data_IF_554386362579
#
_entry.id   IF_554386362579
#
_cell.length_a   1.000
_cell.length_b   1.000
_cell.length_c   1.000
_cell.angle_alpha   90.00
_cell.angle_beta   90.00
_cell.angle_gamma   90.00
#
_symmetry.space_group_name_H-M   'P 1'
#
loop_
_entity.id
_entity.type
_entity.pdbx_description
1 polymer ?
#
# COMPACT_ATOMS: atom_id res chain seq x y z
N UNK A 1 9.56 -15.49 -2.41
CA UNK A 1 8.21 -15.73 -2.10
C UNK A 1 7.73 -16.09 -2.86
N UNK A 2 6.93 -17.24 -3.50
CA UNK A 2 6.09 -17.92 -4.13
C UNK A 2 4.43 -16.97 -3.58
N UNK A 3 3.44 -16.68 -4.74
CA UNK A 3 2.49 -16.12 -4.67
C UNK A 3 1.05 -16.93 -5.82
N UNK A 4 0.41 -17.53 -5.23
CA UNK A 4 -0.75 -18.36 -6.02
C UNK A 4 -1.86 -17.50 -6.02
N UNK A 5 -2.19 -17.47 -7.25
CA UNK A 5 -3.51 -16.95 -7.83
C UNK A 5 -4.68 -17.71 -7.45
N UNK A 6 -5.62 -16.97 -6.91
CA UNK A 6 -6.52 -17.89 -6.41
C UNK A 6 -7.74 -17.86 -6.98
N UNK A 7 -8.25 -17.23 -8.23
CA UNK A 7 -9.24 -16.90 -9.22
C UNK A 7 -9.34 -17.58 -10.16
N UNK A 8 -8.24 -18.78 -10.42
CA UNK A 8 -8.26 -19.64 -11.95
C UNK A 8 -7.77 -21.14 -10.64
N UNK A 9 -8.29 -21.57 -10.18
CA UNK A 9 -8.08 -23.41 -9.66
C UNK A 9 -7.72 -23.89 -10.48
N UNK A 10 -8.10 -24.37 -11.66
CA UNK A 10 -7.77 -25.19 -12.89
C UNK A 10 -6.56 -24.53 -13.65
N UNK A 11 -6.39 -23.19 -13.91
CA UNK A 11 -5.02 -22.73 -14.48
C UNK A 11 -3.91 -21.93 -13.06
N UNK A 12 -3.21 -22.36 -11.98
CA UNK A 12 -2.30 -22.06 -11.27
C UNK A 12 -1.43 -21.40 -11.43
N UNK A 13 -1.60 -20.34 -11.70
CA UNK A 13 -0.63 -18.83 -11.98
C UNK A 13 0.35 -18.72 -11.22
N UNK A 14 1.69 -18.98 -11.25
CA UNK A 14 2.59 -19.08 -9.78
C UNK A 14 3.68 -17.03 -10.61
N UNK A 15 3.17 -16.49 -9.18
CA UNK A 15 3.79 -14.95 -9.49
C UNK A 15 5.19 -15.38 -8.07
N UNK A 16 6.33 -15.00 -8.62
CA UNK A 16 7.31 -14.77 -7.37
C UNK A 16 7.82 -13.32 -7.38
N UNK A 17 8.18 -12.81 -6.24
CA UNK A 17 8.93 -12.06 -5.61
C UNK A 17 10.29 -12.33 -5.36
N UNK A 18 11.54 -11.83 -5.44
CA UNK A 18 12.57 -11.96 -5.28
C UNK A 18 13.11 -10.70 -4.40
N UNK A 19 13.05 -11.22 -2.93
CA UNK A 19 12.92 -10.74 -1.53
C UNK A 19 14.85 -10.70 -0.90
N UNK A 20 15.04 -9.55 -0.89
CA UNK A 20 16.56 -9.18 0.13
C UNK A 20 16.07 -9.10 1.43
N UNK A 21 16.02 -10.41 2.21
CA UNK A 21 15.58 -10.11 3.36
C UNK A 21 16.66 -11.17 4.46
N UNK A 22 16.94 -10.50 5.41
CA UNK A 22 17.46 -11.46 6.68
C UNK A 22 17.31 -13.09 6.56
N UNK A 23 17.30 -14.19 6.76
CA UNK A 23 17.21 -15.58 6.90
C UNK A 23 16.30 -15.61 7.97
N UNK A 24 15.82 -15.17 8.92
CA UNK A 24 15.21 -14.92 10.03
C UNK A 24 13.83 -14.52 9.98
N UNK A 25 13.71 -13.67 8.57
CA UNK A 25 12.38 -12.98 8.21
C UNK A 25 11.02 -13.93 8.11
N UNK A 26 10.10 -14.07 8.58
CA UNK A 26 8.86 -14.39 8.62
C UNK A 26 7.94 -14.35 7.23
N UNK A 27 7.93 -14.93 6.67
CA UNK A 27 6.52 -15.09 5.36
C UNK A 27 5.96 -14.29 5.40
N UNK A 28 5.05 -14.04 6.79
CA UNK A 28 4.44 -12.94 6.86
C UNK A 28 4.57 -11.64 6.65
N UNK A 29 6.05 -11.60 7.25
CA UNK A 29 6.80 -9.92 7.15
C UNK A 29 6.67 -9.93 5.72
N UNK A 30 7.66 -10.60 4.84
CA UNK A 30 7.65 -11.03 3.54
C UNK A 30 6.44 -10.49 2.57
N UNK A 31 4.93 -10.99 2.92
CA UNK A 31 4.12 -10.76 2.53
C UNK A 31 2.93 -9.39 2.64
N UNK A 32 3.59 -8.99 3.89
CA UNK A 32 3.15 -7.62 4.38
C UNK A 32 3.77 -6.75 3.54
N UNK A 33 5.02 -6.71 3.56
CA UNK A 33 6.40 -5.69 3.09
C UNK A 33 5.67 -5.28 1.38
N UNK A 34 5.61 -6.94 0.70
CA UNK A 34 5.42 -6.80 -0.60
C UNK A 34 4.09 -6.33 -1.18
N UNK A 35 3.01 -6.44 -0.56
CA UNK A 35 1.82 -5.87 -0.48
C UNK A 35 2.09 -4.45 -0.45
N UNK A 36 2.90 -3.87 0.53
CA UNK A 36 2.63 -2.13 0.22
C UNK A 36 3.15 -1.58 -0.95
N UNK A 37 3.59 -2.70 -1.93
CA UNK A 37 4.05 -2.33 -2.79
C UNK A 37 3.10 -1.07 -3.95
N UNK A 38 1.82 -1.65 -3.65
CA UNK A 38 0.85 -0.89 -3.92
C UNK A 38 0.91 0.80 -3.71
N UNK A 39 1.27 0.98 -2.54
CA UNK A 39 1.13 2.69 -2.52
C UNK A 39 1.77 3.60 -3.04
N UNK A 40 3.01 3.04 -3.79
CA UNK A 40 3.75 3.84 -4.35
C UNK A 40 2.59 4.22 -5.64
N UNK A 41 1.83 3.15 -6.39
CA UNK A 41 0.59 3.57 -7.02
C UNK A 41 -0.52 4.35 -6.77
N UNK A 42 -0.55 4.35 -5.64
CA UNK A 42 -1.38 5.00 -4.66
C UNK A 42 -1.11 6.65 -4.79
N UNK A 43 0.24 7.06 -4.22
CA UNK A 43 0.83 7.97 -4.25
C UNK A 43 1.10 8.59 -5.55
N UNK A 44 1.17 7.94 -6.47
CA UNK A 44 1.49 8.72 -7.72
C UNK A 44 0.13 9.27 -8.34
N UNK A 45 -1.15 8.15 -8.18
CA UNK A 45 -2.30 8.70 -8.75
C UNK A 45 -2.44 9.83 -7.68
N UNK A 46 -2.79 9.76 -6.68
CA UNK A 46 -2.63 11.19 -6.27
C UNK A 46 -1.90 12.42 -6.58
N UNK A 47 -0.76 12.14 -6.93
CA UNK A 47 0.11 13.43 -7.25
C UNK A 47 -0.77 14.16 -8.67
N UNK A 48 -0.82 12.88 -9.61
CA UNK A 48 -1.26 13.20 -10.84
C UNK A 48 -3.03 13.97 -10.66
N UNK A 49 -3.91 13.12 -9.82
CA UNK A 49 -5.30 13.97 -9.61
C UNK A 49 -4.96 14.99 -9.09
N UNK A 50 -4.37 15.46 -7.88
CA UNK A 50 -4.46 16.27 -7.07
C UNK A 50 -3.28 17.14 -7.02
N UNK A 51 -2.56 17.36 -7.74
CA UNK A 51 -1.20 18.12 -7.63
C UNK A 51 -0.85 18.38 -8.80
N UNK A 52 -0.99 18.26 -10.13
CA UNK A 52 -1.06 18.44 -11.15
C UNK A 52 0.48 17.92 -12.20
N UNK A 53 0.88 16.90 -11.01
CA UNK A 53 1.50 15.88 -11.63
C UNK A 53 1.75 15.68 -13.18
N UNK A 54 0.39 15.16 -13.98
CA UNK A 54 0.39 15.02 -15.30
C UNK A 54 -0.18 16.53 -15.98
N UNK A 55 -0.42 18.00 -15.07
CA UNK A 55 -0.62 18.86 -15.41
C UNK A 55 0.42 20.13 -16.00
N UNK A 56 1.60 19.44 -16.65
CA UNK A 56 2.64 20.66 -17.46
C UNK A 56 2.82 20.75 -18.72
N UNK A 57 2.78 22.23 -19.08
CA UNK A 57 2.59 22.60 -20.17
C UNK A 57 4.37 22.67 -20.65
N UNK A 58 5.10 21.79 -19.71
CA UNK A 58 6.65 22.92 -20.47
C UNK A 58 7.40 21.91 -21.40
N UNK A 59 8.21 22.35 -21.88
CA UNK A 59 8.31 21.71 -23.36
C UNK A 59 10.01 21.67 -23.45
N UNK A 60 10.93 22.39 -21.82
CA UNK A 60 12.34 22.62 -21.52
C UNK A 60 12.35 20.80 -20.64
N UNK A 61 13.77 20.32 -20.78
CA UNK A 61 13.97 19.43 -19.73
C UNK A 61 14.41 20.53 -18.25
N UNK A 62 14.54 21.11 -18.18
CA UNK A 62 14.84 22.03 -17.02
C UNK A 62 13.56 22.48 -16.47
N UNK A 63 12.61 23.08 -17.19
CA UNK A 63 11.46 23.02 -16.50
C UNK A 63 10.59 22.14 -16.23
N UNK A 64 10.57 20.71 -17.14
CA UNK A 64 9.56 19.75 -16.62
C UNK A 64 10.70 19.27 -15.48
N UNK A 65 11.97 18.95 -15.21
CA UNK A 65 12.39 18.57 -13.93
C UNK A 65 12.26 19.19 -12.62
N UNK A 66 12.31 20.89 -13.30
CA UNK A 66 11.48 21.90 -11.59
C UNK A 66 10.34 21.74 -11.30
N UNK A 67 9.47 21.13 -12.19
CA UNK A 67 7.61 20.89 -12.01
C UNK A 67 7.79 19.66 -11.22
N UNK A 68 8.48 18.36 -12.06
CA UNK A 68 8.45 17.25 -11.31
C UNK A 68 8.94 16.93 -9.98
N UNK A 69 10.17 17.95 -9.64
CA UNK A 69 10.63 17.87 -8.28
C UNK A 69 9.50 18.71 -7.50
N UNK A 70 8.91 19.83 -7.82
CA UNK A 70 8.07 20.62 -7.15
C UNK A 70 7.27 20.07 -6.60
N UNK A 71 6.14 19.22 -7.50
CA UNK A 71 5.03 18.41 -7.22
C UNK A 71 5.67 17.87 -6.34
N UNK A 72 6.68 16.33 -6.08
CA UNK A 72 6.97 15.39 -5.62
C UNK A 72 7.58 15.99 -4.54
N UNK A 73 7.68 17.39 -3.80
CA UNK A 73 7.93 17.48 -2.49
C UNK A 73 6.68 18.01 -1.93
N UNK A 74 5.59 18.89 -2.68
CA UNK A 74 4.63 18.69 -1.95
C UNK A 74 3.95 18.02 -1.80
N UNK A 75 3.89 16.60 -3.08
CA UNK A 75 3.35 15.56 -2.10
C UNK A 75 3.77 14.89 -0.86
N UNK A 76 4.92 15.18 -1.16
CA UNK A 76 6.02 14.37 0.70
C UNK A 76 5.45 15.53 1.90
N UNK A 77 5.49 16.32 1.74
CA UNK A 77 4.81 17.42 3.08
C UNK A 77 3.88 16.90 2.96
N UNK A 78 2.59 16.66 2.37
CA UNK A 78 1.31 16.57 2.31
C UNK A 78 0.88 15.45 2.99
N UNK A 79 1.33 14.11 3.12
CA UNK A 79 1.72 13.16 2.97
C UNK A 79 2.35 13.00 4.67
N UNK A 80 3.50 13.57 4.54
CA UNK A 80 3.98 13.86 6.30
C UNK A 80 2.97 14.56 7.00
N UNK A 81 2.43 15.85 6.76
CA UNK A 81 1.60 16.44 7.47
C UNK A 81 0.06 15.53 7.55
N UNK A 82 -0.43 14.76 6.87
CA UNK A 82 -1.55 14.05 6.56
C UNK A 82 -1.32 12.99 8.01
N UNK A 83 0.01 12.25 8.06
CA UNK A 83 0.46 11.35 9.13
C UNK A 83 0.20 12.06 10.62
N UNK A 84 0.84 13.01 10.85
CA UNK A 84 0.87 13.94 11.75
C UNK A 84 -0.16 14.57 12.40
N UNK A 85 -1.34 14.58 11.72
CA UNK A 85 -2.67 15.14 11.80
C UNK A 85 -3.68 13.61 11.58
N UNK A 86 -3.51 13.18 11.42
CA UNK A 86 -4.47 11.74 11.72
C UNK A 86 -4.27 11.39 13.23
N UNK A 87 -5.74 11.39 14.13
CA UNK A 87 -5.31 10.96 14.84
C UNK A 87 -5.07 9.37 15.34
N UNK A 88 -4.37 9.30 16.69
CA UNK A 88 -3.82 7.42 16.58
C UNK A 88 -4.56 6.56 16.59
N UNK A 89 -5.66 6.91 16.34
CA UNK A 89 -6.92 5.86 16.31
C UNK A 89 -6.45 4.28 15.48
N UNK A 90 -5.69 4.52 14.43
CA UNK A 90 -5.29 3.50 13.87
C UNK A 90 -3.81 2.77 14.38
N UNK A 91 -2.99 3.62 15.81
CA UNK A 91 -1.67 2.29 16.01
C UNK A 91 -2.17 1.46 17.67
N UNK A 92 -3.38 0.77 17.49
CA UNK A 92 -3.85 -0.19 17.56
C UNK A 92 -4.58 -1.31 16.70
N UNK A 93 -4.39 -1.12 15.59
CA UNK A 93 -4.15 -2.46 14.39
C UNK A 93 -3.28 -3.50 15.40
N UNK A 94 -3.99 -4.38 16.47
CA UNK A 94 -3.69 -5.78 16.10
C UNK A 94 -2.73 -6.14 15.25
N UNK A 95 -1.62 -6.81 15.69
CA UNK A 95 -0.99 -7.57 14.24
C UNK A 95 -1.68 -8.78 13.75
N UNK A 96 -1.92 -8.76 12.54
CA UNK A 96 -2.28 -10.20 11.98
C UNK A 96 -2.48 -11.20 12.32
N UNK A 97 -3.01 -11.51 13.63
CA UNK A 97 -3.09 -12.88 14.34
C UNK A 97 -3.93 -13.24 13.47
N UNK A 98 -3.64 -14.65 12.67
CA UNK A 98 -4.44 -15.28 12.37
C UNK A 98 -5.31 -15.98 13.07
N UNK A 99 -6.58 -15.14 13.44
CA UNK A 99 -7.81 -16.33 14.47
C UNK A 99 -7.72 -17.73 13.82
N UNK A 100 -6.97 -18.56 14.77
CA UNK A 100 -7.59 -19.87 14.38
C UNK A 100 -8.91 -20.19 13.47
N UNK A 101 -9.10 -20.72 12.56
CA UNK A 101 -9.98 -20.73 11.71
C UNK A 101 -11.34 -20.60 12.32
N UNK A 102 -11.44 -18.90 12.19
CA UNK A 102 -12.61 -18.48 12.44
C UNK A 102 -13.83 -18.40 11.60
N UNK A 103 -15.05 -18.83 11.75
CA UNK A 103 -16.21 -18.25 10.40
C UNK A 103 -15.88 -16.59 10.09
N UNK A 104 -16.23 -16.53 9.16
CA UNK A 104 -16.65 -15.30 8.45
C UNK A 104 -17.32 -14.33 9.40
N UNK A 105 -18.33 -14.53 10.07
CA UNK A 105 -19.33 -14.24 11.39
C UNK A 105 -18.13 -13.58 12.51
N UNK A 106 -17.99 -14.50 12.81
CA UNK A 106 -16.52 -14.10 14.30
C UNK A 106 -15.83 -13.38 13.63
N UNK A 107 -15.36 -13.56 12.67
CA UNK A 107 -14.13 -12.01 12.08
C UNK A 107 -15.07 -10.93 11.70
N UNK A 108 -15.99 -10.56 11.37
CA UNK A 108 -17.13 -9.63 11.48
C UNK A 108 -17.47 -8.70 12.73
N UNK A 109 -17.64 -10.02 13.22
CA UNK A 109 -18.03 -8.93 14.79
C UNK A 109 -17.09 -8.79 15.82
N UNK A 110 -15.72 -9.46 15.26
CA UNK A 110 -14.10 -9.42 15.84
C UNK A 110 -14.09 -7.53 16.00
N UNK A 111 -14.55 -7.16 14.35
CA UNK A 111 -14.43 -5.75 13.68
C UNK A 111 -15.19 -4.54 13.66
N UNK A 112 -16.05 -5.01 14.69
CA UNK A 112 -18.15 -4.38 14.77
C UNK A 112 -18.33 -4.21 13.33
N UNK A 113 -18.23 -4.83 12.30
CA UNK A 113 -19.37 -4.86 11.35
C UNK A 113 -20.00 -5.84 10.88
N UNK A 114 -20.90 -6.21 12.06
CA UNK A 114 -21.87 -6.76 12.08
C UNK A 114 -23.16 -5.73 11.07
N UNK A 115 -24.15 -6.09 10.42
CA UNK A 115 -25.26 -5.51 9.93
C UNK A 115 -25.97 -6.16 10.42
N UNK A 116 -27.27 -6.18 10.77
CA UNK A 116 -28.42 -6.52 11.35
C UNK A 116 -28.69 -7.00 10.16
#
# INVERSE_FOLDING_TARGET
MFRRCLEHPEDPRISYYQVFAKSDTTLETMAQIAGQRWRIEECFKFAKDSLGLGEYEVRSWHGWHRHITLVLTAQTFLTVLRYQTEPAIYSSTPPLTIAPTGSLAAFKAARGLLSD
#
